data_IF_009012630282
#
_entry.id   IF_009012630282
#
_cell.length_a   1.000
_cell.length_b   1.000
_cell.length_c   1.000
_cell.angle_alpha   90.00
_cell.angle_beta   90.00
_cell.angle_gamma   90.00
#
_symmetry.space_group_name_H-M   'P 1'
#
loop_
_entity.id
_entity.type
_entity.pdbx_description
1 polymer ?
#
# COMPACT_ATOMS: atom_id res chain seq x y z
N UNK A 1 -9.11 -1.85 -1.21
CA UNK A 1 -8.19 -1.20 -0.72
C UNK A 1 -8.19 0.27 -0.37
N UNK A 2 -7.33 0.86 0.44
CA UNK A 2 -7.43 1.90 0.63
C UNK A 2 -6.94 3.26 -0.57
N UNK A 3 -5.55 1.62 -1.62
CA UNK A 3 -5.06 2.28 -2.87
C UNK A 3 -6.54 2.89 -3.81
N UNK A 4 -7.59 2.26 -3.75
CA UNK A 4 -8.48 2.62 -5.03
C UNK A 4 -9.46 3.45 -4.27
N UNK A 5 -9.13 3.68 -2.61
CA UNK A 5 -10.30 4.41 -2.84
C UNK A 5 -9.72 6.21 -2.69
N UNK A 6 -8.43 5.89 -2.73
CA UNK A 6 -7.86 7.32 -2.48
C UNK A 6 -8.14 7.73 -4.16
N UNK A 7 -7.65 6.81 -5.36
CA UNK A 7 -8.25 7.27 -6.89
C UNK A 7 -9.70 7.60 -6.82
N UNK A 8 -10.92 6.98 -6.61
CA UNK A 8 -11.45 7.12 -6.52
C UNK A 8 -12.79 8.26 -5.46
N UNK A 9 -11.53 8.80 -4.61
CA UNK A 9 -12.16 10.23 -4.15
C UNK A 9 -11.98 11.35 -4.34
N UNK A 10 -10.33 11.47 -5.30
CA UNK A 10 -9.64 12.19 -6.54
C UNK A 10 -10.62 12.25 -7.54
N UNK A 11 -10.90 11.18 -8.01
CA UNK A 11 -11.98 11.01 -9.27
C UNK A 11 -13.42 11.69 -9.30
N UNK A 12 -13.78 11.75 -8.26
CA UNK A 12 -15.06 12.03 -7.48
C UNK A 12 -15.06 13.52 -7.39
N UNK A 13 -13.86 14.18 -7.18
CA UNK A 13 -13.30 15.73 -6.59
C UNK A 13 -13.85 16.12 -4.92
N UNK A 14 -13.95 14.82 -4.34
CA UNK A 14 -14.56 15.12 -3.36
C UNK A 14 -13.01 15.91 -2.21
N UNK A 15 -12.14 15.17 -1.94
CA UNK A 15 -10.46 15.43 -1.45
C UNK A 15 -9.39 14.93 -2.20
N UNK A 16 -8.19 15.16 -2.34
CA UNK A 16 -7.16 14.50 -2.37
C UNK A 16 -6.58 14.03 -1.39
N UNK A 17 -6.05 13.02 -1.15
CA UNK A 17 -5.41 12.48 0.17
C UNK A 17 -4.46 12.98 0.09
N UNK A 18 -3.81 13.17 1.50
CA UNK A 18 -2.78 13.69 1.83
C UNK A 18 -1.61 12.96 2.27
N UNK A 19 -1.78 12.35 2.96
CA UNK A 19 -0.73 10.94 3.16
C UNK A 19 -1.23 9.59 2.76
N UNK A 20 -0.91 8.92 1.71
CA UNK A 20 -1.33 7.42 1.63
C UNK A 20 -0.22 6.45 2.46
N UNK A 21 -0.45 5.51 2.86
CA UNK A 21 0.53 4.87 3.24
C UNK A 21 -0.05 2.90 2.82
N UNK A 22 1.08 2.24 2.32
CA UNK A 22 0.32 1.09 1.77
C UNK A 22 1.27 0.24 1.96
N UNK A 23 0.81 -0.87 2.65
CA UNK A 23 1.10 -2.00 3.75
C UNK A 23 1.31 -3.31 2.93
N UNK A 24 2.03 -3.86 2.02
CA UNK A 24 2.36 -4.95 0.93
C UNK A 24 0.91 -5.20 0.35
N UNK A 25 0.65 -4.10 -0.02
CA UNK A 25 -0.66 -4.56 -0.92
C UNK A 25 -1.10 -5.39 -1.66
N UNK A 26 -2.17 -5.58 -1.81
CA UNK A 26 -2.94 -6.91 -2.73
C UNK A 26 -4.07 -6.19 -3.62
N UNK A 27 -4.46 -7.39 -4.44
CA UNK A 27 -5.23 -7.20 -4.66
C UNK A 27 -5.47 -6.88 -6.73
N UNK A 28 -4.60 -6.85 -7.22
CA UNK A 28 -4.21 -6.48 -8.29
C UNK A 28 -4.84 -7.78 -9.77
N UNK A 29 -4.78 -8.70 -8.59
CA UNK A 29 -5.49 -10.32 -9.46
C UNK A 29 -6.93 -10.23 -9.87
N UNK A 30 -7.28 -9.47 -8.53
CA UNK A 30 -9.44 -9.69 -8.37
C UNK A 30 -9.44 -8.23 -9.12
N UNK A 31 -8.65 -7.45 -9.29
CA UNK A 31 -9.03 -6.40 -10.65
C UNK A 31 -8.75 -6.35 -11.89
N UNK A 32 -7.55 -7.10 -12.36
CA UNK A 32 -6.91 -7.26 -13.20
C UNK A 32 -7.66 -9.01 -14.49
N UNK A 33 -8.30 -9.65 -13.21
CA UNK A 33 -9.27 -10.89 -13.91
C UNK A 33 -10.54 -10.61 -14.04
N UNK A 34 -11.09 -9.98 -15.17
CA UNK A 34 -12.11 -9.90 -15.39
C UNK A 34 -13.18 -10.69 -15.86
N UNK A 35 -13.00 -12.20 -15.53
CA UNK A 35 -13.80 -13.08 -15.71
C UNK A 35 -14.50 -14.03 -14.13
N UNK A 36 -15.52 -14.39 -14.14
CA UNK A 36 -16.29 -14.50 -13.07
C UNK A 36 -17.76 -13.66 -11.86
N UNK A 37 -18.55 -14.17 -11.62
CA UNK A 37 -19.40 -13.89 -10.44
C UNK A 37 -19.53 -13.91 -9.16
N UNK A 38 -18.46 -14.59 -8.90
CA UNK A 38 -17.83 -15.08 -7.60
C UNK A 38 -16.63 -14.26 -6.80
N UNK A 39 -16.71 -13.21 -6.89
CA UNK A 39 -15.01 -12.70 -6.53
C UNK A 39 -15.61 -11.27 -5.83
N UNK A 40 -15.06 -10.91 -4.18
CA UNK A 40 -15.23 -9.67 -3.76
C UNK A 40 -14.38 -8.46 -4.85
N UNK A 41 -15.31 -8.13 -5.80
CA UNK A 41 -14.79 -6.93 -6.96
C UNK A 41 -14.57 -6.16 -5.71
N UNK A 42 -13.14 -5.32 -5.04
CA UNK A 42 -13.06 -3.95 -4.40
C UNK A 42 -12.92 -2.94 -5.41
N UNK A 43 -12.65 -3.00 -6.76
CA UNK A 43 -12.34 -2.25 -8.16
C UNK A 43 -12.31 -3.18 -9.17
N UNK A 44 -12.90 -2.66 -9.85
CA UNK A 44 -12.85 -2.84 -11.83
C UNK A 44 -12.06 -2.67 -12.12
N UNK A 45 -11.11 -1.92 -12.21
CA UNK A 45 -9.39 -1.78 -12.64
C UNK A 45 -8.54 -2.05 -11.42
N UNK A 46 -7.59 -1.82 -11.67
CA UNK A 46 -6.04 -2.11 -10.81
C UNK A 46 -6.05 -0.46 -10.18
N UNK A 47 -5.89 -0.62 -9.23
CA UNK A 47 -6.10 1.33 -8.41
C UNK A 47 -4.95 1.75 -9.02
N UNK A 48 -5.23 2.71 -9.36
CA UNK A 48 -4.28 4.06 -9.19
C UNK A 48 -3.73 5.41 -8.10
N UNK A 49 -3.33 4.69 -7.32
CA UNK A 49 -3.21 5.61 -6.08
C UNK A 49 -3.26 7.06 -5.83
N UNK A 50 -3.94 8.17 -5.75
CA UNK A 50 -4.04 9.64 -5.47
C UNK A 50 -3.94 10.32 -4.13
N UNK A 51 -2.35 10.63 -4.38
CA UNK A 51 -1.82 11.64 -2.73
C UNK A 51 -0.84 11.99 -3.41
N UNK A 52 -0.97 13.43 -1.83
CA UNK A 52 0.08 14.40 -2.29
C UNK A 52 1.33 13.26 -1.64
N UNK A 53 1.28 12.57 -0.94
CA UNK A 53 2.80 11.76 -0.17
C UNK A 53 2.23 10.43 -0.34
N UNK A 54 2.49 9.43 -1.15
CA UNK A 54 2.36 8.11 -0.96
C UNK A 54 3.87 7.20 -0.69
N UNK A 55 4.10 6.45 0.65
CA UNK A 55 4.41 5.64 1.14
C UNK A 55 4.51 4.34 0.98
N UNK A 56 5.20 3.51 0.64
CA UNK A 56 5.04 1.99 0.26
C UNK A 56 6.19 1.54 0.86
N UNK A 57 5.48 0.30 1.57
CA UNK A 57 6.28 -0.98 1.85
C UNK A 57 5.95 -2.24 1.17
N UNK A 58 6.67 -3.17 0.66
CA UNK A 58 6.67 -4.53 0.37
C UNK A 58 6.92 -5.40 1.17
N UNK A 59 6.53 -6.69 1.30
CA UNK A 59 7.06 -7.42 1.70
C UNK A 59 7.84 -8.11 1.13
N UNK A 60 8.65 -8.64 1.56
CA UNK A 60 9.76 -10.17 1.10
C UNK A 60 10.42 -10.84 2.37
N UNK A 61 9.81 -11.51 2.76
CA UNK A 61 10.04 -12.37 4.14
C UNK A 61 11.26 -13.30 3.30
N UNK A 62 12.39 -13.75 4.48
CA UNK A 62 13.66 -14.48 3.86
C UNK A 62 12.81 -16.20 3.59
N UNK A 63 11.50 -16.21 4.46
CA UNK A 63 10.22 -17.74 4.38
C UNK A 63 9.22 -17.03 4.25
N UNK A 64 8.40 -18.16 3.17
CA UNK A 64 7.37 -17.23 2.73
C UNK A 64 6.18 -18.16 4.28
N UNK A 65 5.43 -17.62 4.92
CA UNK A 65 4.20 -18.16 5.84
C UNK A 65 3.20 -18.39 4.65
N UNK A 66 1.86 -18.61 5.54
CA UNK A 66 0.66 -19.13 4.97
C UNK A 66 0.19 -17.51 4.60
N UNK A 67 0.20 -16.58 5.34
CA UNK A 67 -0.26 -15.29 4.78
C UNK A 67 0.07 -14.49 3.38
N UNK A 68 1.92 -14.35 3.41
CA UNK A 68 2.19 -14.56 2.43
C UNK A 68 1.70 -14.94 1.05
N UNK A 69 1.91 -16.24 1.15
CA UNK A 69 1.16 -16.89 0.17
C UNK A 69 -0.32 -16.49 -0.30
N UNK A 70 -1.04 -16.29 0.85
CA UNK A 70 -2.49 -15.26 0.51
C UNK A 70 -1.99 -14.25 0.21
N UNK A 71 -0.96 -13.13 0.10
CA UNK A 71 -0.86 -12.00 -0.48
C UNK A 71 -0.56 -12.40 -2.17
N UNK A 72 0.60 -13.59 -2.33
CA UNK A 72 0.44 -13.70 -3.74
C UNK A 72 -0.64 -14.27 -4.15
N UNK A 73 -1.30 -14.94 -3.93
CA UNK A 73 -2.75 -15.21 -4.22
C UNK A 73 -3.95 -14.30 -4.91
N UNK A 74 -3.88 -13.78 -3.56
CA UNK A 74 -4.37 -11.79 -4.34
C UNK A 74 -4.01 -10.87 -4.81
N UNK A 75 -2.57 -11.41 -5.52
CA UNK A 75 -1.89 -10.11 -6.37
C UNK A 75 -1.64 -9.35 -6.06
N UNK A 76 -0.46 -9.59 -4.64
CA UNK A 76 0.33 -8.56 -4.08
C UNK A 76 0.95 -8.00 -5.23
N UNK A 77 1.28 -6.63 -5.03
CA UNK A 77 1.99 -5.60 -5.88
C UNK A 77 3.14 -5.56 -5.95
N UNK A 78 3.61 -5.10 -6.97
CA UNK A 78 4.95 -4.97 -7.37
C UNK A 78 5.39 -3.81 -7.70
N UNK A 79 6.80 -3.59 -8.06
CA UNK A 79 7.55 -2.44 -8.34
C UNK A 79 7.12 -1.47 -9.21
N UNK A 80 6.37 -1.92 -10.45
CA UNK A 80 5.70 -1.01 -11.06
C UNK A 80 4.59 -0.55 -10.72
N UNK A 81 3.79 -1.23 -10.24
CA UNK A 81 1.92 -0.64 -9.61
C UNK A 81 2.44 0.59 -8.41
N UNK A 82 3.83 0.35 -7.42
CA UNK A 82 4.05 0.99 -6.66
C UNK A 82 4.90 2.19 -7.17
N UNK A 83 5.45 2.12 -8.44
CA UNK A 83 6.84 3.50 -9.09
C UNK A 83 6.30 4.44 -8.73
N UNK A 84 5.11 5.04 -8.39
CA UNK A 84 4.74 6.46 -8.39
C UNK A 84 4.06 6.71 -6.50
N UNK A 85 5.09 6.10 -5.97
CA UNK A 85 4.87 6.34 -4.13
C UNK A 85 5.93 7.24 -4.11
N UNK A 86 5.78 8.48 -3.31
CA UNK A 86 7.47 9.19 -3.19
C UNK A 86 8.46 8.30 -2.09
N UNK A 87 8.02 7.30 -1.39
CA UNK A 87 8.89 6.20 -0.44
C UNK A 87 8.46 4.85 -1.25
N UNK A 88 9.36 3.94 -1.27
CA UNK A 88 9.42 2.93 -1.49
C UNK A 88 10.25 2.28 -0.41
N UNK A 89 9.91 0.93 0.44
CA UNK A 89 10.71 0.18 1.15
C UNK A 89 10.79 -0.89 1.08
N UNK A 90 11.67 -1.56 1.57
CA UNK A 90 10.91 -3.75 1.50
C UNK A 90 11.59 -4.01 2.66
N UNK A 91 10.64 -4.93 3.30
CA UNK A 91 10.70 -5.35 4.64
C UNK A 91 10.84 -6.85 4.51
N UNK A 92 11.50 -7.14 5.53
CA UNK A 92 11.94 -8.53 5.76
C UNK A 92 10.42 -9.47 6.29
N UNK A 93 9.38 -8.99 7.11
CA UNK A 93 8.19 -9.41 7.75
C UNK A 93 7.36 -9.59 6.78
N UNK A 94 6.82 -10.80 7.30
CA UNK A 94 5.76 -11.57 6.34
C UNK A 94 4.50 -10.11 6.42
N UNK A 95 3.41 -10.51 5.71
CA UNK A 95 2.20 -10.23 5.26
C UNK A 95 1.33 -9.79 6.11
N UNK A 96 1.48 -10.60 6.99
CA UNK A 96 0.63 -10.81 8.79
C UNK A 96 0.90 -9.27 9.48
N UNK A 97 2.41 -8.76 9.12
CA UNK A 97 2.80 -8.54 10.26
C UNK A 97 2.62 -6.89 9.59
N UNK A 98 2.03 -6.35 9.75
CA UNK A 98 1.85 -5.23 8.66
C UNK A 98 2.43 -4.23 10.52
N UNK A 99 2.08 -4.21 11.59
CA UNK A 99 2.22 -3.36 12.50
C UNK A 99 4.12 -3.30 12.31
N UNK A 100 4.71 -4.45 12.14
CA UNK A 100 6.35 -4.57 12.51
C UNK A 100 6.39 -3.92 11.28
N UNK A 101 5.73 -4.05 10.15
CA UNK A 101 6.48 -2.83 8.74
C UNK A 101 5.99 -1.43 9.25
N UNK A 102 4.75 -0.63 9.34
CA UNK A 102 4.51 0.43 9.73
C UNK A 102 5.61 0.47 10.88
N UNK A 103 6.72 0.41 11.62
CA UNK A 103 6.84 0.70 12.91
C UNK A 103 8.72 0.64 12.51
N UNK A 104 8.91 -0.32 11.62
CA UNK A 104 9.72 -0.70 10.98
C UNK A 104 10.68 0.99 10.44
N UNK A 105 12.41 0.67 10.88
CA UNK A 105 12.92 1.89 10.40
C UNK A 105 13.71 1.76 9.15
N UNK A 106 13.12 2.18 7.97
CA UNK A 106 13.66 1.72 7.12
C UNK A 106 13.84 2.91 5.54
N UNK A 107 13.39 3.93 6.19
CA UNK A 107 12.96 5.29 5.55
C UNK A 107 14.26 6.40 5.73
N UNK A 108 14.94 6.88 4.98
CA UNK A 108 15.74 7.93 5.11
C UNK A 108 17.13 7.34 5.63
N UNK A 109 17.62 6.75 5.34
CA UNK A 109 19.12 6.24 6.25
C UNK A 109 18.84 4.93 7.11
N UNK A 110 17.55 4.56 6.80
CA UNK A 110 17.00 2.95 8.68
C UNK A 110 17.55 3.92 9.60
N UNK A 111 16.84 5.42 9.42
CA UNK A 111 16.52 5.82 10.59
C UNK A 111 15.19 6.49 11.10
N UNK A 112 14.14 6.39 9.65
CA UNK A 112 12.70 7.28 9.88
C UNK A 112 11.88 5.67 9.69
N UNK A 113 10.73 5.14 10.19
CA UNK A 113 9.19 4.57 10.07
C UNK A 113 8.53 5.27 9.26
N UNK A 114 7.82 4.60 8.51
CA UNK A 114 6.32 4.73 7.89
C UNK A 114 5.30 5.80 9.03
N UNK A 115 5.60 5.17 10.17
CA UNK A 115 4.43 5.84 11.42
C UNK A 115 5.75 7.38 11.93
N UNK A 116 6.80 7.75 11.71
CA UNK A 116 7.47 8.78 12.28
C UNK A 116 7.09 9.58 10.54
N UNK A 117 7.18 9.12 9.68
CA UNK A 117 6.46 9.81 8.51
C UNK A 117 5.38 10.73 8.59
N UNK A 118 4.04 9.58 9.05
CA UNK A 118 3.25 9.61 9.75
C UNK A 118 2.57 10.86 9.75
N UNK A 119 3.28 10.76 11.56
CA UNK A 119 3.34 11.98 12.40
C UNK A 119 3.78 13.11 11.64
N UNK A 120 4.81 13.14 11.27
CA UNK A 120 5.24 14.43 10.12
C UNK A 120 4.38 15.16 9.85
N UNK A 121 3.92 14.25 8.68
CA UNK A 121 2.76 14.95 8.21
C UNK A 121 1.54 15.71 8.64
N UNK A 122 1.11 15.08 9.65
CA UNK A 122 -0.08 15.15 10.31
C UNK A 122 0.34 16.28 11.31
N UNK A 123 1.26 16.89 11.38
CA UNK A 123 1.62 18.32 12.22
C UNK A 123 1.86 19.33 11.07
N UNK A 124 1.63 18.65 9.93
CA UNK A 124 1.89 20.20 9.10
C UNK A 124 0.23 20.11 8.89
N UNK A 125 -0.93 19.63 9.22
CA UNK A 125 -2.20 19.61 8.30
C UNK A 125 -3.22 19.92 10.19
N UNK A 126 -2.68 19.85 10.87
CA UNK A 126 -3.25 20.52 12.64
C UNK A 126 -2.32 21.78 12.27
N UNK A 127 -3.21 22.59 12.37
CA UNK A 127 -2.96 23.67 13.10
C UNK A 127 -2.94 24.20 14.57
#
# INVERSE_FOLDING_TARGET
>A
NVAGLSEELSKAKICTVHTLITIDPVGILLSKSGVGNDRARIYYLEPDPVAKKWINIFSQPLRNYRDDYIAILGGRWNDDDTAKANFNSVSTYHHGQASEMFFEKKFLENKISASDLLISELKKVIK
#
